data_IF_063941012799
#
_entry.id   IF_063941012799
#
_cell.length_a   1.000
_cell.length_b   1.000
_cell.length_c   1.000
_cell.angle_alpha   90.00
_cell.angle_beta   90.00
_cell.angle_gamma   90.00
#
_symmetry.space_group_name_H-M   'P 1'
#
loop_
_entity.id
_entity.type
_entity.pdbx_description
1 polymer ?
#
# COMPACT_ATOMS: atom_id res chain seq x y z
N UNK A 1 -26.93 -1.76 -25.79
CA UNK A 1 -25.99 -1.66 -24.81
C UNK A 1 -25.95 -2.10 -22.98
N UNK A 2 -25.94 -2.89 -22.59
CA UNK A 2 -25.93 -2.80 -21.21
C UNK A 2 -24.68 -1.95 -20.54
N UNK A 3 -24.98 -0.67 -20.11
CA UNK A 3 -23.72 0.00 -19.26
C UNK A 3 -23.22 -0.94 -18.11
N UNK A 4 -21.82 -0.95 -18.19
CA UNK A 4 -21.44 -1.80 -17.33
C UNK A 4 -21.19 -0.93 -16.22
N UNK A 5 -21.33 -1.40 -14.87
CA UNK A 5 -21.26 -0.98 -13.56
C UNK A 5 -20.22 -0.17 -13.71
N UNK A 6 -20.06 1.20 -12.57
CA UNK A 6 -18.53 1.38 -11.99
C UNK A 6 -17.88 0.00 -11.64
N UNK A 7 -17.97 -0.52 -10.30
CA UNK A 7 -17.50 -1.60 -10.52
C UNK A 7 -16.64 -2.56 -11.16
N UNK A 8 -17.42 -3.02 -12.61
CA UNK A 8 -17.25 -3.49 -13.63
C UNK A 8 -16.48 -3.11 -14.65
N UNK A 9 -16.33 -1.32 -14.63
CA UNK A 9 -15.45 -1.13 -15.64
C UNK A 9 -14.25 -0.83 -14.47
N UNK A 10 -13.68 -0.82 -13.30
CA UNK A 10 -12.83 -0.87 -12.16
C UNK A 10 -12.21 -2.15 -12.86
N UNK A 11 -10.59 -0.94 -13.33
CA UNK A 11 -9.34 -2.39 -13.96
C UNK A 11 -8.71 -3.10 -12.54
N UNK A 12 -8.71 -2.76 -11.24
CA UNK A 12 -8.33 -3.11 -10.00
C UNK A 12 -9.57 -3.89 -9.18
N UNK A 13 -10.38 -4.85 -10.46
CA UNK A 13 -11.44 -5.57 -9.80
C UNK A 13 -10.97 -6.84 -9.52
N UNK A 14 -11.59 -8.03 -8.35
CA UNK A 14 -11.23 -9.31 -8.25
C UNK A 14 -11.74 -10.06 -9.70
N UNK A 15 -10.65 -10.92 -9.78
CA UNK A 15 -10.95 -12.07 -10.56
C UNK A 15 -12.09 -12.08 -10.85
N UNK A 16 -13.09 -12.55 -11.64
CA UNK A 16 -14.10 -13.24 -12.11
C UNK A 16 -14.14 -15.06 -11.77
N UNK A 17 -12.46 -15.94 -12.05
CA UNK A 17 -12.39 -16.90 -10.87
C UNK A 17 -12.18 -16.44 -9.34
N UNK A 18 -12.39 -16.90 -9.16
CA UNK A 18 -12.29 -17.10 -7.15
C UNK A 18 -10.87 -17.24 -7.00
N UNK A 19 -9.94 -16.71 -6.32
CA UNK A 19 -8.56 -16.83 -5.84
C UNK A 19 -8.91 -17.02 -4.78
N UNK A 20 -7.76 -17.06 -4.16
CA UNK A 20 -6.76 -16.55 -2.39
C UNK A 20 -6.06 -15.52 -2.87
N UNK A 21 -6.50 -14.34 -1.60
CA UNK A 21 -5.44 -12.88 -1.91
C UNK A 21 -5.42 -13.11 -0.51
N UNK A 22 -4.56 -12.25 0.06
CA UNK A 22 -3.75 -11.85 1.16
C UNK A 22 -3.80 -10.23 1.20
N UNK A 23 -4.55 -9.30 2.25
CA UNK A 23 -4.62 -8.30 2.45
C UNK A 23 -3.37 -7.59 2.84
N UNK A 24 -2.47 -6.40 2.94
CA UNK A 24 -1.65 -6.03 3.40
C UNK A 24 -1.75 -5.16 4.81
N UNK A 25 -3.09 -5.06 5.12
CA UNK A 25 -3.13 -4.22 5.88
C UNK A 25 -4.04 -5.08 7.26
N UNK A 26 -4.23 -5.96 6.76
CA UNK A 26 -4.74 -6.91 8.42
C UNK A 26 -4.36 -8.09 7.95
N UNK A 27 -3.43 -8.19 7.32
CA UNK A 27 -3.01 -9.54 7.24
C UNK A 27 -3.30 -11.06 7.06
N UNK A 28 -4.57 -10.94 6.98
CA UNK A 28 -5.96 -11.67 6.26
C UNK A 28 -6.01 -12.72 4.77
N UNK A 29 -6.09 -14.01 4.95
CA UNK A 29 -6.07 -14.78 3.89
C UNK A 29 -7.72 -14.74 3.86
N UNK A 30 -8.24 -14.36 2.61
CA UNK A 30 -9.53 -15.00 2.13
C UNK A 30 -9.79 -15.01 0.53
N UNK A 31 -11.07 -15.03 0.20
CA UNK A 31 -11.73 -15.42 -1.64
C UNK A 31 -12.06 -14.36 -1.63
N UNK A 32 -10.93 -14.36 -3.19
CA UNK A 32 -11.45 -12.91 -3.68
C UNK A 32 -12.69 -12.62 -3.54
N UNK A 33 -13.61 -13.35 -3.76
CA UNK A 33 -15.31 -12.67 -3.99
C UNK A 33 -15.92 -12.03 -3.00
N UNK A 34 -15.23 -12.20 -1.80
CA UNK A 34 -15.86 -11.66 -0.62
C UNK A 34 -15.17 -10.01 -0.61
N UNK A 35 -14.36 -9.82 -1.62
CA UNK A 35 -14.01 -8.51 -1.42
C UNK A 35 -15.22 -7.79 -2.48
N UNK A 36 -15.66 -6.43 -1.88
CA UNK A 36 -17.10 -5.95 -1.92
C UNK A 36 -16.68 -4.64 -2.38
N UNK A 37 -17.80 -4.14 -3.58
CA UNK A 37 -17.57 -2.30 -3.92
C UNK A 37 -18.33 -1.64 -2.81
N UNK A 38 -17.01 -0.65 -2.59
CA UNK A 38 -18.09 0.50 -1.76
C UNK A 38 -17.79 1.90 -2.66
N UNK A 39 -18.95 2.57 -2.43
CA UNK A 39 -19.31 3.82 -3.49
C UNK A 39 -18.38 4.63 -3.01
N UNK A 40 -18.00 5.22 -3.65
CA UNK A 40 -17.06 6.77 -2.97
C UNK A 40 -18.08 8.11 -3.45
N UNK A 41 -17.98 9.12 -2.76
CA UNK A 41 -19.26 10.56 -3.49
C UNK A 41 -17.99 11.19 -3.77
N UNK A 42 -17.68 10.81 -5.01
CA UNK A 42 -16.63 11.85 -6.07
C UNK A 42 -16.95 12.42 -6.59
N UNK A 43 -16.32 13.17 -7.78
CA UNK A 43 -16.42 13.54 -9.30
C UNK A 43 -15.56 12.65 -10.09
N UNK A 44 -15.18 11.39 -9.78
CA UNK A 44 -14.19 10.70 -10.30
C UNK A 44 -15.15 9.53 -11.69
N UNK A 45 -14.47 9.30 -12.61
CA UNK A 45 -15.21 8.74 -13.81
C UNK A 45 -15.39 7.26 -13.22
N UNK A 46 -14.76 6.62 -11.77
CA UNK A 46 -15.01 5.57 -11.36
C UNK A 46 -15.50 5.95 -9.73
N UNK A 47 -16.58 6.33 -9.47
CA UNK A 47 -16.74 6.46 -8.11
C UNK A 47 -16.73 5.63 -6.87
N UNK A 48 -15.66 4.72 -6.80
CA UNK A 48 -15.85 3.78 -5.50
C UNK A 48 -14.62 3.17 -6.01
N UNK A 49 -14.41 1.46 -4.40
CA UNK A 49 -13.15 0.80 -4.83
C UNK A 49 -13.32 -0.70 -4.11
N UNK A 50 -12.66 -1.60 -4.28
CA UNK A 50 -12.64 -2.49 -4.09
C UNK A 50 -12.39 -2.85 -2.45
N UNK A 51 -12.77 -3.20 -1.73
CA UNK A 51 -12.84 -2.73 -0.16
C UNK A 51 -12.76 -4.66 0.63
N UNK A 52 -11.67 -4.58 1.33
CA UNK A 52 -11.26 -5.83 2.17
C UNK A 52 -12.32 -6.16 3.48
N UNK A 53 -13.08 -7.07 3.05
CA UNK A 53 -14.20 -7.97 3.76
C UNK A 53 -14.21 -7.67 5.22
N UNK A 54 -12.77 -7.51 6.05
CA UNK A 54 -12.12 -7.70 7.27
C UNK A 54 -12.57 -6.38 7.79
N UNK A 55 -13.46 -6.74 8.61
CA UNK A 55 -14.28 -5.54 10.36
C UNK A 55 -12.94 -4.36 10.28
N UNK A 56 -13.10 -3.23 10.14
CA UNK A 56 -12.35 -2.14 10.54
C UNK A 56 -10.70 -2.18 9.95
N UNK A 57 -10.79 -3.09 8.81
CA UNK A 57 -9.49 -3.02 7.84
C UNK A 57 -9.74 -1.55 6.69
N UNK A 58 -8.39 -1.17 6.23
CA UNK A 58 -8.77 -0.01 5.27
C UNK A 58 -8.60 -0.05 3.83
N UNK A 59 -7.79 -1.62 3.77
CA UNK A 59 -7.25 -2.06 2.55
C UNK A 59 -8.13 -2.06 1.28
N UNK A 60 -7.83 -1.42 0.05
CA UNK A 60 -8.56 -0.95 -1.09
C UNK A 60 -7.91 -1.41 -2.44
N UNK A 61 -8.69 -2.23 -3.81
CA UNK A 61 -8.04 -2.92 -4.75
C UNK A 61 -7.42 -3.89 -4.85
N UNK A 62 -8.13 -4.62 -5.64
CA UNK A 62 -6.90 -5.92 -6.07
C UNK A 62 -5.61 -5.55 -6.51
N UNK A 63 -4.93 -5.91 -6.78
CA UNK A 63 -3.46 -5.60 -7.13
C UNK A 63 -2.96 -4.55 -5.85
N UNK A 64 -3.10 -3.67 -5.54
CA UNK A 64 -2.77 -2.39 -4.85
C UNK A 64 -2.82 -3.49 -3.64
N UNK A 65 -3.97 -3.24 -2.53
CA UNK A 65 -3.55 -3.37 -0.99
C UNK A 65 -4.06 -5.11 -0.89
N UNK A 66 -4.67 -5.48 -1.89
CA UNK A 66 -4.80 -7.00 -1.89
C UNK A 66 -4.13 -7.93 -3.01
N UNK A 67 -3.24 -8.85 -2.68
CA UNK A 67 -3.09 -9.33 -3.82
C UNK A 67 -3.65 -10.98 -3.46
N UNK A 68 -3.14 -11.55 -4.73
CA UNK A 68 -3.23 -13.02 -4.79
C UNK A 68 -2.28 -13.60 -3.89
N UNK A 69 -2.12 -14.87 -3.35
CA UNK A 69 -1.55 -15.69 -2.48
C UNK A 69 -0.63 -16.45 -3.57
N UNK A 70 -1.39 -16.52 -4.28
CA UNK A 70 -0.12 -17.78 -5.17
C UNK A 70 0.37 -16.97 -6.29
N UNK A 71 1.74 -17.10 -5.86
CA UNK A 71 3.07 -16.82 -7.07
C UNK A 71 3.03 -16.78 -8.29
N UNK A 72 2.14 -17.94 -9.12
CA UNK A 72 2.31 -18.14 -10.27
C UNK A 72 0.68 -17.83 -10.70
N UNK A 73 -0.09 -16.93 -9.85
CA UNK A 73 -1.12 -16.20 -10.80
C UNK A 73 -1.14 -15.59 -11.54
N UNK A 74 -1.90 -15.79 -12.49
CA UNK A 74 -1.82 -14.67 -14.09
C UNK A 74 -3.43 -14.29 -13.87
N UNK A 75 -3.35 -12.82 -14.54
CA UNK A 75 -4.53 -12.46 -14.83
C UNK A 75 -5.58 -12.88 -15.67
N UNK A 76 -6.86 -12.21 -16.32
CA UNK A 76 -7.94 -12.75 -17.34
C UNK A 76 -6.61 -12.69 -18.23
N UNK A 77 -6.19 -11.46 -18.61
CA UNK A 77 -4.83 -11.52 -20.07
C UNK A 77 -3.87 -12.15 -20.04
N UNK A 78 -3.79 -13.31 -19.28
CA UNK A 78 -2.78 -14.49 -18.85
C UNK A 78 -1.12 -14.00 -18.45
N UNK A 79 -1.28 -12.50 -17.71
CA UNK A 79 0.03 -11.96 -17.08
C UNK A 79 -0.06 -12.41 -15.89
N UNK A 80 1.35 -12.49 -15.62
CA UNK A 80 1.83 -12.58 -14.17
C UNK A 80 1.62 -11.35 -13.40
N UNK A 81 1.40 -11.56 -12.13
CA UNK A 81 0.86 -10.43 -11.27
C UNK A 81 2.47 -10.21 -10.75
N UNK A 82 3.01 -10.98 -10.38
CA UNK A 82 4.63 -10.81 -9.92
C UNK A 82 5.58 -10.95 -10.92
N UNK A 83 6.17 -9.83 -10.83
CA UNK A 83 7.38 -9.86 -11.76
C UNK A 83 8.44 -10.62 -11.00
N UNK A 84 9.19 -11.56 -11.47
CA UNK A 84 10.31 -11.87 -10.97
C UNK A 84 11.71 -10.55 -11.62
N UNK A 85 11.93 -9.69 -10.14
CA UNK A 85 12.96 -8.99 -10.71
C UNK A 85 14.27 -9.62 -10.60
N UNK A 86 14.62 -10.54 -11.94
CA UNK A 86 15.60 -11.53 -11.99
C UNK A 86 16.56 -10.34 -13.05
N UNK A 87 17.08 -9.15 -11.70
CA UNK A 87 18.09 -8.39 -11.82
C UNK A 87 19.51 -9.13 -11.70
N UNK A 88 19.93 -9.39 -12.52
CA UNK A 88 21.28 -9.76 -13.20
C UNK A 88 21.89 -8.18 -13.85
N UNK A 89 22.01 -7.47 -12.89
CA UNK A 89 22.37 -5.80 -13.34
C UNK A 89 22.93 -5.65 -12.30
N UNK A 90 24.49 -6.15 -12.81
CA UNK A 90 25.82 -6.09 -12.52
C UNK A 90 26.27 -4.73 -13.31
N UNK A 91 25.81 -3.97 -12.47
CA UNK A 91 26.15 -2.25 -12.19
C UNK A 91 27.14 -2.35 -11.86
N UNK A 92 28.43 -2.28 -12.84
CA UNK A 92 29.31 -1.54 -11.95
C UNK A 92 29.84 -0.40 -11.77
N UNK A 93 29.42 0.27 -10.67
CA UNK A 93 29.33 1.32 -10.24
C UNK A 93 30.99 1.77 -9.43
N UNK A 94 31.88 1.37 -10.83
CA UNK A 94 32.99 2.25 -10.57
C UNK A 94 32.88 3.37 -11.94
N UNK A 95 32.99 4.54 -11.36
CA UNK A 95 33.84 5.54 -11.92
C UNK A 95 33.18 7.00 -11.68
N UNK A 96 32.97 7.38 -9.85
CA UNK A 96 32.46 8.54 -9.21
C UNK A 96 33.31 9.41 -8.30
N UNK A 97 35.15 9.22 -8.60
CA UNK A 97 36.20 10.19 -8.24
C UNK A 97 36.36 11.53 -9.04
N UNK A 98 35.68 12.42 -8.77
CA UNK A 98 35.55 13.80 -9.06
C UNK A 98 34.92 14.38 -7.68
N UNK A 99 36.38 14.51 -6.65
CA UNK A 99 36.48 15.33 -5.77
C UNK A 99 35.57 16.91 -5.86
N UNK A 100 35.08 16.95 -4.68
CA UNK A 100 34.39 17.67 -3.99
C UNK A 100 35.15 18.64 -2.73
N UNK A 101 35.82 19.96 -3.40
CA UNK A 101 36.17 21.07 -2.72
C UNK A 101 34.95 21.73 -2.49
N UNK A 102 34.86 21.51 -0.96
CA UNK A 102 33.56 22.40 -0.26
C UNK A 102 34.24 23.04 1.10
N UNK A 103 34.42 24.21 0.20
CA UNK A 103 34.85 25.68 0.99
C UNK A 103 33.87 25.16 2.31
N UNK A 104 33.95 25.39 3.63
CA UNK A 104 33.28 25.63 4.74
C UNK A 104 32.79 26.57 4.89
N UNK A 105 31.57 26.90 4.65
CA UNK A 105 30.78 28.10 5.66
C UNK A 105 30.11 27.85 6.68
N UNK A 106 30.64 27.93 7.60
CA UNK A 106 29.86 27.67 9.16
C UNK A 106 29.35 28.75 9.35
N UNK A 107 27.79 28.54 9.09
CA UNK A 107 26.71 28.80 9.33
C UNK A 107 26.38 28.52 10.90
N UNK A 108 26.45 29.06 11.60
CA UNK A 108 25.45 28.92 13.26
C UNK A 108 24.53 28.84 13.71
N UNK A 109 23.97 27.58 13.63
CA UNK A 109 22.55 26.96 13.62
C UNK A 109 22.55 26.64 15.13
N UNK A 110 22.20 28.27 15.91
CA UNK A 110 22.03 28.22 17.47
C UNK A 110 20.80 27.28 17.72
N UNK A 111 21.26 26.27 18.85
CA UNK A 111 20.77 25.46 19.55
C UNK A 111 19.72 26.49 20.47
N UNK A 112 18.46 26.25 20.36
CA UNK A 112 17.81 26.69 21.41
C UNK A 112 16.17 25.73 21.74
N UNK A 113 16.39 25.19 23.07
CA UNK A 113 15.72 24.15 23.74
C UNK A 113 14.34 24.02 24.37
N UNK A 114 13.68 22.91 23.99
CA UNK A 114 12.67 23.31 23.76
C UNK A 114 12.05 21.59 24.21
N UNK A 115 12.41 20.49 24.34
CA UNK A 115 12.39 19.05 24.53
C UNK A 115 11.20 19.11 25.81
N UNK A 116 10.22 19.47 26.25
CA UNK A 116 9.42 19.16 27.25
C UNK A 116 9.18 17.82 27.21
N UNK A 117 9.98 16.58 28.30
CA UNK A 117 9.42 15.42 28.36
C UNK A 117 7.93 15.37 28.44
N UNK A 118 6.88 14.51 28.31
CA UNK A 118 5.84 13.99 28.63
C UNK A 118 5.72 14.14 30.19
N UNK A 119 4.88 14.64 30.88
CA UNK A 119 4.10 14.21 32.21
C UNK A 119 4.27 12.59 32.73
N UNK A 120 5.62 12.13 32.61
CA UNK A 120 4.97 10.53 33.64
C UNK A 120 3.84 10.83 34.31
N UNK A 121 3.41 9.46 34.03
CA UNK A 121 2.49 8.72 35.37
C UNK A 121 2.15 9.41 36.73
N UNK A 122 0.63 9.85 35.71
CA UNK A 122 -0.65 9.92 37.39
C UNK A 122 -0.77 7.71 37.05
N UNK A 123 -0.13 7.11 38.25
CA UNK A 123 -0.62 6.12 38.65
C UNK A 123 -1.89 6.92 40.28
N UNK A 124 -2.72 5.39 40.46
CA UNK A 124 -3.01 5.25 41.96
C UNK A 124 -4.55 6.63 42.41
N UNK A 125 -5.12 6.47 41.94
CA UNK A 125 -6.44 7.05 42.48
C UNK A 125 -7.94 6.87 42.15
N UNK A 126 -8.35 5.09 41.78
CA UNK A 126 -10.19 5.16 41.82
C UNK A 126 -9.92 4.39 43.19
N UNK A 127 -10.95 4.94 44.15
CA UNK A 127 -11.40 4.46 45.21
C UNK A 127 -12.90 3.41 45.22
N UNK A 128 -13.02 2.57 45.47
CA UNK A 128 -13.67 0.99 46.13
C UNK A 128 -15.16 1.32 45.80
#
# INVERSE_FOLDING_TARGET
>A
MVDASPAERDPFRPPTVPVMVHCLHCDQEYESYLIHWVDETTEADIPGFWWCPTPGCDGKGFGFDIFPVDPDYRDEQGNLMWTEDDDDDDEDYDDLDERVDLEADTEDWGVDVGRQPPPDDIEDDIPW
#
